data_IF_596810796279
#
_entry.id   IF_596810796279
#
_cell.length_a   1.000
_cell.length_b   1.000
_cell.length_c   1.000
_cell.angle_alpha   90.00
_cell.angle_beta   90.00
_cell.angle_gamma   90.00
#
_symmetry.space_group_name_H-M   'P 1'
#
loop_
_entity.id
_entity.type
_entity.pdbx_description
1 polymer ?
#
# COMPACT_ATOMS: atom_id res chain seq x y z
N UNK A 1 1.31 -20.43 6.89
CA UNK A 1 0.54 -19.87 5.29
C UNK A 1 1.95 -19.71 4.24
N UNK A 2 1.83 -21.13 3.20
CA UNK A 2 2.74 -21.00 2.29
C UNK A 2 2.78 -20.44 1.24
N UNK A 3 3.93 -19.26 1.28
CA UNK A 3 3.62 -17.95 0.48
C UNK A 3 4.30 -18.56 -0.74
N UNK A 4 3.03 -18.71 -1.63
CA UNK A 4 3.94 -19.28 -3.52
C UNK A 4 4.53 -18.22 -3.98
N UNK A 5 6.45 -19.03 -4.11
CA UNK A 5 7.03 -18.34 -4.28
C UNK A 5 6.91 -19.03 -5.85
N UNK A 6 7.20 -17.83 -6.78
CA UNK A 6 8.02 -18.29 -8.21
C UNK A 6 9.30 -17.39 -8.33
N UNK A 7 10.46 -18.92 -8.99
CA UNK A 7 12.01 -17.81 -9.26
C UNK A 7 12.07 -16.89 -10.52
N UNK A 8 12.39 -16.19 -10.77
CA UNK A 8 12.41 -15.63 -11.57
C UNK A 8 14.03 -15.30 -11.72
N UNK A 9 14.66 -15.01 -13.24
CA UNK A 9 15.88 -15.05 -13.35
C UNK A 9 15.87 -13.27 -14.45
N UNK A 10 16.36 -12.35 -13.50
CA UNK A 10 16.58 -10.92 -14.63
C UNK A 10 17.98 -10.98 -14.28
N UNK A 11 18.24 -10.35 -15.67
CA UNK A 11 19.69 -9.71 -15.96
C UNK A 11 19.80 -8.24 -15.35
N UNK A 12 20.75 -8.06 -15.08
CA UNK A 12 21.14 -7.23 -14.49
C UNK A 12 22.13 -6.09 -14.41
N UNK A 13 22.54 -4.61 -15.24
CA UNK A 13 24.30 -4.73 -15.79
C UNK A 13 25.17 -4.97 -14.42
N UNK A 14 26.05 -5.52 -14.69
CA UNK A 14 27.34 -5.22 -13.43
C UNK A 14 27.42 -3.67 -12.66
N UNK A 15 27.32 -3.23 -13.21
CA UNK A 15 27.34 -1.67 -11.88
C UNK A 15 25.74 -1.17 -11.03
N UNK A 16 24.54 -2.18 -12.04
CA UNK A 16 23.47 -2.11 -10.81
C UNK A 16 23.51 -2.99 -9.94
N UNK A 17 23.84 -3.94 -10.17
CA UNK A 17 24.18 -5.35 -9.54
C UNK A 17 25.24 -4.86 -8.47
N UNK A 18 26.40 -4.40 -8.55
CA UNK A 18 26.87 -3.80 -7.14
C UNK A 18 25.88 -3.14 -6.55
N UNK A 19 25.21 -1.77 -6.92
CA UNK A 19 24.89 -1.00 -6.06
C UNK A 19 23.75 -1.66 -5.31
N UNK A 20 22.81 -2.72 -6.10
CA UNK A 20 21.73 -3.67 -5.22
C UNK A 20 22.23 -4.49 -3.92
N UNK A 21 24.10 -5.28 -4.34
CA UNK A 21 24.52 -5.91 -3.40
C UNK A 21 24.80 -4.86 -1.97
N UNK A 22 25.37 -3.52 -2.80
CA UNK A 22 25.76 -2.52 -1.50
C UNK A 22 24.76 -1.95 -0.41
N UNK A 23 23.41 -1.76 -1.66
CA UNK A 23 22.12 -1.74 -0.54
C UNK A 23 21.37 -2.49 0.16
N UNK A 24 21.37 -3.55 -0.23
CA UNK A 24 21.22 -5.17 0.35
C UNK A 24 21.99 -5.12 1.64
N UNK A 25 23.06 -5.06 1.31
CA UNK A 25 24.00 -5.32 2.59
C UNK A 25 23.87 -4.10 3.89
N UNK A 26 23.74 -2.98 3.35
CA UNK A 26 23.72 -1.58 4.11
C UNK A 26 22.16 -2.34 4.82
N UNK A 27 20.78 -2.45 4.45
CA UNK A 27 19.68 -3.14 4.87
C UNK A 27 19.29 -4.22 5.77
N UNK A 28 20.93 -5.39 6.14
CA UNK A 28 21.11 -6.62 6.53
C UNK A 28 19.99 -7.66 5.73
N UNK A 29 19.86 -7.20 4.29
CA UNK A 29 18.73 -8.02 4.08
C UNK A 29 19.55 -9.16 2.50
N UNK A 30 18.60 -9.99 1.73
CA UNK A 30 19.40 -10.35 0.61
C UNK A 30 18.69 -9.34 -0.46
N UNK A 31 18.96 -9.46 -1.34
CA UNK A 31 19.33 -8.73 -2.71
C UNK A 31 17.18 -8.99 -3.25
N UNK A 32 17.10 -10.50 -2.95
CA UNK A 32 15.78 -10.86 -3.10
C UNK A 32 14.81 -10.05 -2.38
N UNK A 33 14.88 -9.81 -1.31
CA UNK A 33 14.20 -9.53 -0.32
C UNK A 33 13.79 -7.99 -0.79
N UNK A 34 15.12 -7.40 -0.94
CA UNK A 34 15.35 -5.74 -1.32
C UNK A 34 14.72 -5.57 -2.78
N UNK A 35 14.51 -6.13 -3.76
CA UNK A 35 13.77 -6.36 -4.87
C UNK A 35 12.06 -6.24 -4.63
N UNK A 36 11.73 -7.45 -3.49
CA UNK A 36 10.80 -7.62 -3.28
C UNK A 36 10.26 -6.53 -2.92
N UNK A 37 10.48 -5.88 -1.80
CA UNK A 37 10.08 -4.93 -0.88
C UNK A 37 9.82 -3.75 -2.17
N UNK A 38 10.76 -3.60 -2.97
CA UNK A 38 10.88 -2.46 -3.96
C UNK A 38 9.50 -2.72 -4.93
N UNK A 39 9.53 -3.92 -5.38
CA UNK A 39 8.08 -4.25 -6.25
C UNK A 39 6.69 -3.93 -5.50
N UNK A 40 6.79 -4.21 -4.04
CA UNK A 40 6.01 -3.98 -3.26
C UNK A 40 5.64 -2.22 -2.76
N UNK A 41 6.36 -1.65 -3.05
CA UNK A 41 6.52 0.03 -3.11
C UNK A 41 5.74 0.15 -4.10
N UNK A 42 6.67 0.02 -4.99
CA UNK A 42 6.57 0.66 -6.35
C UNK A 42 4.84 0.69 -6.89
N UNK A 43 4.33 -0.97 -6.97
CA UNK A 43 3.18 -0.88 -7.69
C UNK A 43 2.08 -1.33 -6.55
N UNK A 44 2.43 -1.95 -5.42
CA UNK A 44 1.22 -2.36 -4.89
C UNK A 44 0.78 -1.04 -4.08
N UNK A 45 1.92 0.25 -2.88
CA UNK A 45 1.58 0.98 -2.24
C UNK A 45 1.22 1.82 -3.43
N UNK A 46 1.55 2.36 -4.26
CA UNK A 46 1.33 3.07 -5.53
C UNK A 46 -0.44 3.26 -5.70
N UNK A 47 -0.82 1.99 -5.74
CA UNK A 47 -2.06 1.47 -6.32
C UNK A 47 -3.40 2.06 -4.71
N UNK A 48 -2.26 1.80 -3.78
CA UNK A 48 -3.51 1.55 -2.90
C UNK A 48 -3.53 3.20 -2.27
N UNK A 49 -2.40 3.59 -2.25
CA UNK A 49 -2.46 5.65 -1.52
C UNK A 49 -2.96 6.03 -3.00
N UNK A 50 -3.24 5.85 -4.29
CA UNK A 50 -4.18 6.83 -5.18
C UNK A 50 -5.53 6.21 -4.74
N UNK A 51 -5.76 5.10 -4.37
CA UNK A 51 -7.09 5.32 -4.03
C UNK A 51 -7.92 5.60 -3.00
N UNK A 52 -6.81 5.43 -2.15
CA UNK A 52 -7.16 6.04 -0.89
C UNK A 52 -7.55 7.71 -1.08
N UNK A 53 -6.27 7.94 -2.37
CA UNK A 53 -7.00 9.46 -2.40
C UNK A 53 -7.84 10.07 -3.38
N UNK A 54 -8.18 9.20 -4.09
CA UNK A 54 -9.73 9.08 -4.84
C UNK A 54 -10.66 8.86 -3.39
N UNK A 55 -11.06 8.30 -2.62
CA UNK A 55 -11.70 7.67 -1.62
C UNK A 55 -12.05 9.47 -1.08
N UNK A 56 -11.25 9.71 -0.54
CA UNK A 56 -10.70 11.06 0.29
C UNK A 56 -11.37 11.83 -0.14
N UNK A 57 -11.15 12.03 -1.96
CA UNK A 57 -11.74 13.48 -2.53
C UNK A 57 -13.15 13.15 -2.82
N UNK A 58 -13.60 11.79 -2.92
CA UNK A 58 -15.03 11.64 -3.46
C UNK A 58 -15.33 12.04 -1.64
N UNK A 59 -15.01 10.88 -0.83
CA UNK A 59 -15.71 11.39 0.74
C UNK A 59 -16.16 13.04 0.86
N UNK A 60 -14.81 13.91 0.70
CA UNK A 60 -14.74 15.33 0.27
C UNK A 60 -15.85 15.88 -0.02
N UNK A 61 -15.82 15.56 -1.48
CA UNK A 61 -16.88 15.84 -2.46
C UNK A 61 -18.64 15.53 -1.69
N UNK A 62 -19.02 14.79 -1.44
CA UNK A 62 -20.07 14.23 -1.07
C UNK A 62 -20.98 14.10 0.58
N UNK A 63 -19.26 14.79 1.21
CA UNK A 63 -19.62 15.22 2.78
C UNK A 63 -20.51 16.36 3.20
N UNK A 64 -21.56 16.00 3.43
CA UNK A 64 -22.66 17.53 3.96
C UNK A 64 -21.39 18.22 5.43
N UNK A 65 -20.91 19.12 5.22
CA UNK A 65 -20.11 19.83 6.16
C UNK A 65 -21.45 19.99 7.52
N UNK A 66 -21.10 18.94 8.54
CA UNK A 66 -21.93 18.62 9.32
C UNK A 66 -21.28 19.15 10.77
N UNK A 67 -21.86 20.61 11.02
CA UNK A 67 -21.33 21.38 12.28
C UNK A 67 -21.83 21.33 13.83
N UNK A 68 -22.65 20.07 13.84
CA UNK A 68 -23.35 19.87 14.92
C UNK A 68 -22.42 18.05 15.79
N UNK A 69 -23.14 17.64 16.60
CA UNK A 69 -22.52 16.47 17.01
C UNK A 69 -23.67 14.91 16.63
N UNK A 70 -22.84 14.26 16.22
CA UNK A 70 -23.16 13.31 15.30
C UNK A 70 -23.90 12.14 16.61
N UNK A 71 -25.38 12.03 16.63
CA UNK A 71 -26.08 10.97 17.00
C UNK A 71 -25.78 9.79 16.58
N UNK A 72 -24.91 9.29 16.78
CA UNK A 72 -24.43 7.51 16.61
C UNK A 72 -25.92 6.69 16.73
N UNK A 73 -26.43 6.88 18.47
CA UNK A 73 -27.00 6.07 18.52
C UNK A 73 -28.72 6.09 17.62
N UNK A 74 -29.52 7.19 17.18
CA UNK A 74 -29.72 6.96 16.11
C UNK A 74 -29.38 6.69 14.84
N UNK A 75 -28.46 6.77 14.31
CA UNK A 75 -27.53 6.19 13.51
C UNK A 75 -27.55 4.80 13.43
N UNK A 76 -27.28 4.36 14.44
CA UNK A 76 -26.98 2.50 14.95
C UNK A 76 -27.96 2.10 14.28
N UNK A 77 -29.47 2.54 15.10
CA UNK A 77 -30.77 2.22 14.86
C UNK A 77 -31.42 2.39 13.93
N UNK A 78 -31.13 3.27 12.98
CA UNK A 78 -31.65 3.33 11.57
C UNK A 78 -30.68 2.48 10.52
N UNK A 79 -29.66 1.86 10.90
CA UNK A 79 -28.76 1.04 10.40
C UNK A 79 -29.59 -0.49 10.31
N UNK A 80 -29.82 -0.88 11.55
CA UNK A 80 -30.43 -2.23 11.96
C UNK A 80 -31.88 -2.18 11.19
N UNK A 81 -32.30 -1.43 10.70
CA UNK A 81 -33.52 -1.08 10.13
C UNK A 81 -33.44 -1.57 8.83
N UNK A 82 -32.82 -1.42 8.31
CA UNK A 82 -32.09 -1.69 6.48
C UNK A 82 -31.29 -2.32 6.99
#
# INVERSE_FOLDING_TARGET
MYMLTKNAHILFDPQEWKQLVQIAAAEHCSVNQLVRKAVQETFLKTARDEKIAEAVDEIRRIRPHFKGKIDYKALINHGRKY
#
